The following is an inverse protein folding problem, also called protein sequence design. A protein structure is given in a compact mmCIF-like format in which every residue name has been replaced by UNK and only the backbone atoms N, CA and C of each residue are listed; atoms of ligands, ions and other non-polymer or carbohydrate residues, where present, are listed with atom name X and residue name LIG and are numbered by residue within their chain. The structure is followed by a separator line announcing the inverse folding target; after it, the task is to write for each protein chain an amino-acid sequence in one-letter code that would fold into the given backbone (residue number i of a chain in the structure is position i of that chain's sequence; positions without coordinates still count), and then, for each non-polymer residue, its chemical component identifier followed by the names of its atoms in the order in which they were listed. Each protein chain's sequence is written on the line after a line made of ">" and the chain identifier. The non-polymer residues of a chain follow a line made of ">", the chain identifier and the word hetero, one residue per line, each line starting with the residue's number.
data_IF_744760237560
#
_entry.id   IF_744760237560
#
_cell.length_a   1.000
_cell.length_b   1.000
_cell.length_c   1.000
_cell.angle_alpha   90.00
_cell.angle_beta   90.00
_cell.angle_gamma   90.00
#
_symmetry.space_group_name_H-M   'P 1'
#
loop_
_entity.id
_entity.type
_entity.pdbx_description
1 polymer ?
#
# COMPACT_ATOMS: atom_id res chain seq x y z
N UNK A 1 31.84 18.10 -67.68
CA UNK A 1 30.96 19.27 -67.38
C UNK A 1 29.27 18.36 -66.77
N UNK A 2 29.16 18.26 -65.42
CA UNK A 2 27.59 18.33 -64.75
C UNK A 2 27.91 18.06 -63.32
N UNK A 3 27.54 19.38 -63.13
CA UNK A 3 27.49 19.99 -61.58
C UNK A 3 26.37 18.81 -60.78
N UNK A 4 26.18 18.37 -59.73
CA UNK A 4 25.46 18.18 -59.27
C UNK A 4 25.54 18.10 -57.68
N UNK A 5 25.33 19.47 -57.09
CA UNK A 5 24.66 19.51 -55.98
C UNK A 5 24.04 18.98 -55.07
N UNK A 6 24.67 18.14 -53.79
CA UNK A 6 23.45 17.78 -52.58
C UNK A 6 23.58 18.47 -51.61
N UNK A 7 22.59 19.09 -51.25
CA UNK A 7 22.56 19.79 -50.29
C UNK A 7 22.01 18.77 -49.19
N UNK A 8 22.21 19.25 -47.98
CA UNK A 8 21.91 18.87 -46.63
C UNK A 8 20.30 18.64 -46.36
N UNK A 9 20.20 17.68 -45.50
CA UNK A 9 19.15 17.55 -44.67
C UNK A 9 19.63 16.76 -43.02
N UNK A 10 19.74 17.92 -42.23
CA UNK A 10 20.44 17.26 -40.63
C UNK A 10 18.57 16.78 -40.27
N UNK A 11 18.79 15.71 -40.09
CA UNK A 11 17.74 15.20 -39.51
C UNK A 11 17.88 15.49 -38.02
N UNK A 12 16.93 16.39 -37.49
CA UNK A 12 16.86 16.53 -35.41
C UNK A 12 16.16 15.99 -35.34
N UNK A 13 16.18 14.58 -34.70
CA UNK A 13 15.63 13.70 -33.87
C UNK A 13 15.21 14.50 -32.51
N UNK A 14 13.67 15.16 -32.65
CA UNK A 14 13.06 15.68 -31.33
C UNK A 14 12.65 14.23 -30.74
N UNK A 15 13.76 14.24 -29.73
CA UNK A 15 13.13 13.00 -28.45
C UNK A 15 12.06 14.23 -27.57
N UNK A 16 10.62 13.58 -28.05
CA UNK A 16 10.25 13.94 -27.11
C UNK A 16 10.39 12.72 -25.28
N UNK A 17 10.83 13.53 -24.20
CA UNK A 17 10.99 12.87 -23.01
C UNK A 17 9.48 12.11 -23.46
N UNK A 18 9.17 11.04 -22.78
CA UNK A 18 8.27 10.34 -22.51
C UNK A 18 8.16 11.07 -20.58
N UNK A 19 7.13 11.87 -20.87
CA UNK A 19 6.53 12.12 -19.16
C UNK A 19 6.40 10.66 -19.08
N UNK A 20 6.81 10.23 -17.99
CA UNK A 20 5.59 8.78 -17.28
C UNK A 20 5.15 10.24 -16.69
N UNK A 21 4.00 9.53 -16.41
CA UNK A 21 2.76 9.87 -16.31
C UNK A 21 2.71 10.15 -14.44
N UNK A 22 3.05 11.07 -13.74
CA UNK A 22 2.99 11.48 -12.75
C UNK A 22 2.43 11.18 -11.88
N UNK A 23 2.12 9.42 -11.13
CA UNK A 23 1.66 9.18 -10.31
C UNK A 23 1.10 9.78 -9.08
N UNK A 24 -0.43 10.38 -9.00
CA UNK A 24 -0.79 11.59 -7.98
C UNK A 24 -0.55 11.33 -6.84
N UNK A 25 0.12 12.37 -5.98
CA UNK A 25 -0.05 12.03 -4.83
C UNK A 25 -1.27 12.41 -4.02
N UNK A 26 -1.67 11.61 -2.83
CA UNK A 26 -2.62 11.54 -2.06
C UNK A 26 -2.36 10.99 -0.95
N UNK A 27 -3.71 11.27 0.21
CA UNK A 27 -4.18 10.81 1.27
C UNK A 27 -5.69 9.99 1.17
N UNK A 28 -5.68 8.98 1.70
CA UNK A 28 -6.46 7.78 1.64
C UNK A 28 -6.56 7.26 2.94
N UNK A 29 -8.30 6.76 3.25
CA UNK A 29 -8.77 6.43 4.62
C UNK A 29 -9.18 5.01 3.77
N UNK A 30 -8.69 3.85 4.36
CA UNK A 30 -8.75 2.49 3.81
C UNK A 30 -9.69 1.66 4.82
N UNK A 31 -10.72 1.18 4.21
CA UNK A 31 -11.60 0.65 5.51
C UNK A 31 -11.55 -1.13 5.02
N UNK A 32 -10.97 -2.11 5.88
CA UNK A 32 -11.05 -3.44 5.41
C UNK A 32 -12.14 -4.63 6.02
N UNK A 33 -12.80 -5.03 5.13
CA UNK A 33 -13.89 -6.07 5.96
C UNK A 33 -13.18 -7.36 5.49
N UNK A 34 -13.26 -8.59 6.64
CA UNK A 34 -12.49 -9.69 6.20
C UNK A 34 -13.52 -10.70 6.89
N UNK A 35 -14.03 -11.85 5.97
CA UNK A 35 -15.18 -12.58 6.98
C UNK A 35 -15.06 -14.19 5.92
N UNK A 36 -14.77 -15.37 7.26
CA UNK A 36 -14.37 -16.73 7.02
C UNK A 36 -15.79 -17.60 7.58
N UNK A 37 -16.34 -18.52 7.05
CA UNK A 37 -17.60 -19.24 8.02
C UNK A 37 -16.37 -20.55 7.84
N UNK A 38 -16.22 -20.98 9.19
CA UNK A 38 -15.56 -22.61 8.90
C UNK A 38 -16.47 -23.23 8.66
N UNK A 39 -15.85 -25.10 8.56
CA UNK A 39 -16.95 -25.76 8.63
C UNK A 39 -17.59 -26.48 9.63
N UNK A 40 -17.89 -25.43 11.17
CA UNK A 40 -18.72 -25.52 11.74
C UNK A 40 -19.94 -25.09 11.68
N UNK A 41 -19.98 -24.48 10.41
CA UNK A 41 -20.72 -22.79 10.44
C UNK A 41 -20.75 -21.74 10.62
N UNK A 42 -19.54 -21.38 11.77
CA UNK A 42 -19.42 -20.43 12.43
C UNK A 42 -18.40 -19.67 11.83
N UNK A 43 -18.87 -18.03 11.54
CA UNK A 43 -18.57 -16.99 10.68
C UNK A 43 -17.45 -16.18 12.23
N UNK A 44 -16.41 -15.88 11.65
CA UNK A 44 -15.51 -14.45 12.22
C UNK A 44 -15.89 -13.79 11.03
N UNK A 45 -15.53 -12.54 11.12
CA UNK A 45 -15.38 -11.11 10.78
C UNK A 45 -14.61 -10.43 11.56
N UNK A 46 -13.38 -10.18 10.62
CA UNK A 46 -12.26 -8.88 11.09
C UNK A 46 -12.57 -7.14 10.47
N UNK A 47 -12.68 -6.41 11.11
CA UNK A 47 -12.83 -5.13 10.69
C UNK A 47 -11.83 -4.21 11.00
N UNK A 48 -10.86 -3.58 10.51
CA UNK A 48 -10.61 -2.18 10.56
C UNK A 48 -9.73 -1.42 9.24
N UNK A 49 -9.30 -0.26 9.81
CA UNK A 49 -9.08 0.97 9.01
C UNK A 49 -7.51 1.50 8.97
N UNK A 50 -7.23 1.85 8.18
CA UNK A 50 -5.61 2.40 7.60
C UNK A 50 -6.34 3.67 7.25
N UNK A 51 -5.47 4.67 7.93
CA UNK A 51 -4.69 5.99 6.86
C UNK A 51 -3.74 5.31 6.11
N UNK A 52 -3.59 5.95 5.04
CA UNK A 52 -2.64 5.49 3.74
C UNK A 52 -2.63 6.92 3.00
N UNK A 53 -1.01 6.83 2.96
CA UNK A 53 -0.95 8.10 1.71
C UNK A 53 0.42 7.89 0.74
N UNK A 54 0.75 8.38 -0.30
CA UNK A 54 1.76 7.97 -1.62
C UNK A 54 1.59 9.44 -1.68
N UNK A 55 3.42 9.73 -1.10
CA UNK A 55 3.72 10.69 -2.08
C UNK A 55 4.70 10.92 -2.77
N UNK A 56 5.02 10.85 -3.90
CA UNK A 56 7.03 10.66 -4.52
C UNK A 56 6.84 8.91 -4.23
N UNK A 57 8.17 9.11 -4.15
CA UNK A 57 8.41 7.81 -3.59
C UNK A 57 8.43 7.37 -2.25
N UNK A 58 7.33 7.08 -1.82
CA UNK A 58 6.84 7.21 -0.43
C UNK A 58 5.87 6.47 0.02
N UNK A 59 5.42 5.48 0.70
CA UNK A 59 4.15 5.13 1.27
C UNK A 59 4.25 4.76 2.66
N UNK A 60 2.89 5.93 3.26
CA UNK A 60 2.73 5.38 4.89
C UNK A 60 1.68 4.61 4.58
N UNK A 61 1.62 3.95 5.78
CA UNK A 61 0.09 3.00 6.01
C UNK A 61 0.37 2.97 7.83
N UNK A 62 -1.06 3.10 8.29
CA UNK A 62 -0.92 2.99 9.87
C UNK A 62 -2.48 2.86 10.18
N UNK A 63 -2.47 1.45 10.78
CA UNK A 63 -3.87 0.95 11.36
C UNK A 63 -5.08 2.57 12.52
N UNK A 64 -5.99 2.29 12.13
CA UNK A 64 -6.66 3.66 13.28
C UNK A 64 -6.87 2.16 14.32
N UNK A 65 -6.32 2.41 15.69
CA UNK A 65 -6.85 1.73 16.65
C UNK A 65 -7.01 2.75 17.47
N UNK A 66 -8.40 2.35 17.83
CA UNK A 66 -8.72 3.32 19.10
C UNK A 66 -7.74 3.56 20.37
N UNK A 67 -7.41 4.88 20.91
CA UNK A 67 -6.73 5.18 21.87
C UNK A 67 -6.98 4.41 22.88
N UNK A 68 -7.62 4.07 23.28
CA UNK A 68 -8.05 3.71 24.92
C UNK A 68 -7.36 2.06 24.56
N UNK A 69 -7.82 1.18 23.84
CA UNK A 69 -7.15 -0.27 23.15
C UNK A 69 -6.15 -0.07 22.61
N UNK A 70 -5.18 0.98 22.42
CA UNK A 70 -3.99 1.41 22.37
C UNK A 70 -3.08 1.31 23.74
N UNK A 71 -3.86 2.05 24.96
CA UNK A 71 -3.90 2.58 26.02
C UNK A 71 -3.11 0.74 26.81
N UNK A 72 -4.63 0.33 26.84
CA UNK A 72 -4.55 -1.09 27.28
C UNK A 72 -3.55 -1.83 26.71
N UNK A 73 -3.23 -2.31 25.94
CA UNK A 73 -2.31 -2.59 24.87
C UNK A 73 -0.98 -2.56 25.91
N UNK A 74 -0.75 -1.21 25.93
CA UNK A 74 0.72 -0.75 25.91
C UNK A 74 0.92 -1.11 28.03
N UNK A 75 -0.10 -0.67 28.32
CA UNK A 75 -0.47 -1.07 30.08
C UNK A 75 0.27 -2.39 30.15
N UNK A 76 -0.39 -3.32 29.31
CA UNK A 76 -0.32 -4.76 29.49
C UNK A 76 0.83 -5.70 29.28
N UNK A 77 1.31 -4.79 28.05
CA UNK A 77 2.89 -5.12 27.39
C UNK A 77 3.80 -4.68 27.65
N UNK A 78 4.03 -3.45 27.90
CA UNK A 78 5.27 -2.74 28.35
C UNK A 78 5.90 -3.11 29.52
N UNK A 79 4.61 -3.74 30.52
CA UNK A 79 5.01 -3.65 32.03
C UNK A 79 5.22 -5.17 32.07
N UNK A 80 6.09 -5.92 31.36
CA UNK A 80 6.43 -7.24 31.45
C UNK A 80 7.73 -6.99 31.31
N UNK A 81 8.67 -7.01 32.14
CA UNK A 81 9.89 -7.21 32.75
C UNK A 81 10.36 -8.57 31.55
N UNK A 82 11.76 -8.77 30.26
CA UNK A 82 12.13 -9.28 29.73
C UNK A 82 12.05 -9.89 28.51
N UNK A 83 10.67 -9.12 27.81
CA UNK A 83 11.10 -9.10 26.32
C UNK A 83 10.37 -8.08 25.77
N UNK A 84 11.22 -7.54 25.27
CA UNK A 84 10.45 -6.56 24.19
C UNK A 84 10.61 -6.90 22.60
N UNK A 85 8.83 -7.22 23.14
CA UNK A 85 8.95 -8.13 21.35
C UNK A 85 8.26 -6.24 20.86
N UNK A 86 8.87 -6.14 19.17
CA UNK A 86 7.89 -5.06 18.66
C UNK A 86 6.79 -5.36 18.01
N UNK A 87 5.70 -4.63 18.45
CA UNK A 87 4.37 -4.90 17.68
C UNK A 87 4.10 -4.13 16.41
N UNK A 88 4.61 -4.61 15.30
CA UNK A 88 4.63 -4.09 14.17
C UNK A 88 3.13 -3.11 13.57
N UNK A 89 2.21 -4.15 13.91
CA UNK A 89 0.41 -3.81 13.65
C UNK A 89 0.13 -2.58 14.41
N UNK A 90 0.88 -2.19 15.44
CA UNK A 90 0.45 -1.06 16.25
C UNK A 90 1.00 0.26 15.77
N UNK A 91 2.25 0.20 15.14
CA UNK A 91 3.28 1.17 14.84
C UNK A 91 2.81 1.26 12.81
N UNK A 92 3.20 2.67 12.48
CA UNK A 92 3.04 2.72 11.31
C UNK A 92 3.97 2.41 10.16
N UNK A 93 3.74 1.99 9.12
CA UNK A 93 4.52 1.44 8.34
C UNK A 93 4.75 2.44 6.73
N UNK A 94 6.46 2.82 6.81
CA UNK A 94 7.04 3.74 6.07
C UNK A 94 7.65 2.87 5.44
N UNK A 95 7.35 2.67 3.85
CA UNK A 95 8.17 2.20 2.54
C UNK A 95 8.57 3.37 1.90
N UNK A 96 10.23 3.39 1.65
CA UNK A 96 10.69 4.46 0.77
C UNK A 96 11.51 3.59 -0.84
N UNK A 97 11.19 4.23 -1.62
CA UNK A 97 12.33 3.48 -2.67
C UNK A 97 13.13 4.38 -3.05
N UNK A 98 14.15 3.40 -2.76
CA UNK A 98 15.71 4.19 -3.51
C UNK A 98 15.87 5.15 -4.59
N UNK A 99 17.14 4.99 -4.99
CA UNK A 99 17.65 5.10 -6.39
C UNK A 99 17.96 3.84 -6.80
N UNK A 100 17.74 3.29 -7.69
CA UNK A 100 17.96 1.56 -8.12
C UNK A 100 16.69 0.50 -7.59
N UNK A 101 15.83 1.22 -7.21
CA UNK A 101 14.48 0.31 -7.04
C UNK A 101 14.71 -0.42 -5.70
N UNK A 102 15.59 -0.45 -4.72
CA UNK A 102 15.49 -0.63 -3.64
C UNK A 102 14.60 0.08 -2.93
N UNK A 103 13.77 -0.91 -2.12
CA UNK A 103 12.70 -0.66 -0.81
C UNK A 103 13.44 -0.19 0.57
N UNK A 104 13.09 0.42 1.33
CA UNK A 104 13.29 0.30 2.65
C UNK A 104 11.95 0.57 3.39
N UNK A 105 12.03 -0.45 4.17
CA UNK A 105 11.33 -0.13 5.31
C UNK A 105 11.33 -0.09 6.90
N UNK A 106 10.59 0.64 6.80
CA UNK A 106 10.78 1.29 8.77
C UNK A 106 9.23 0.90 9.14
N UNK A 107 9.26 1.54 10.53
CA UNK A 107 8.24 1.49 11.11
C UNK A 107 8.32 2.64 11.98
N UNK A 108 7.39 3.48 12.44
CA UNK A 108 7.54 4.25 12.79
C UNK A 108 6.46 4.17 13.90
N UNK A 109 6.57 4.08 15.44
CA UNK A 109 6.10 3.73 16.45
C UNK A 109 6.09 5.27 17.45
N UNK A 110 5.14 5.71 17.23
CA UNK A 110 5.02 6.99 18.16
C UNK A 110 4.66 6.51 19.58
N UNK A 111 4.59 5.39 20.44
CA UNK A 111 4.23 5.38 21.53
C UNK A 111 5.25 5.56 22.18
N UNK A 112 6.48 4.72 21.39
CA UNK A 112 7.63 4.95 22.18
C UNK A 112 8.75 5.91 21.57
N UNK A 113 8.34 6.68 20.73
CA UNK A 113 9.11 7.56 19.89
C UNK A 113 10.14 7.07 19.08
N UNK A 114 9.72 5.59 18.68
CA UNK A 114 10.95 4.51 18.02
C UNK A 114 10.58 4.66 16.37
N UNK A 115 11.90 4.72 15.78
CA UNK A 115 11.86 4.32 13.88
C UNK A 115 12.59 3.39 14.09
N UNK A 116 11.96 2.15 13.61
CA UNK A 116 12.52 0.68 13.54
C UNK A 116 12.46 0.41 12.44
N UNK A 117 13.96 0.16 11.73
CA UNK A 117 14.46 0.17 10.40
C UNK A 117 14.32 -1.57 10.33
N UNK A 118 13.72 -1.95 8.91
CA UNK A 118 13.76 -3.42 8.46
C UNK A 118 14.83 -3.96 8.38
N UNK A 119 15.89 -4.64 8.17
CA UNK A 119 16.73 -5.08 7.21
C UNK A 119 15.80 -6.02 5.71
N UNK A 120 16.55 -6.01 4.91
CA UNK A 120 15.78 -6.68 3.96
C UNK A 120 15.43 -8.53 4.32
N UNK A 121 16.78 -8.80 4.64
CA UNK A 121 16.89 -10.34 5.22
C UNK A 121 15.42 -10.62 6.25
N UNK A 122 15.02 -9.53 7.24
CA UNK A 122 13.51 -9.76 8.48
C UNK A 122 12.60 -9.14 7.50
N UNK A 123 12.25 -8.69 6.41
CA UNK A 123 10.63 -8.76 5.68
C UNK A 123 10.44 -9.92 5.98
N UNK A 124 10.38 -10.91 6.08
CA UNK A 124 9.18 -12.13 6.33
C UNK A 124 8.93 -12.33 8.08
N UNK A 125 9.82 -11.59 8.51
CA UNK A 125 9.10 -11.68 10.05
C UNK A 125 7.96 -10.66 10.64
N UNK A 126 8.15 -9.55 9.53
CA UNK A 126 7.11 -9.09 9.65
C UNK A 126 5.43 -8.96 8.46
N UNK A 127 5.82 -10.13 7.98
CA UNK A 127 4.87 -10.37 6.65
C UNK A 127 5.10 -9.18 5.44
N UNK A 128 6.45 -8.57 5.17
CA UNK A 128 6.25 -7.89 4.34
C UNK A 128 6.93 -8.31 2.76
N UNK A 129 5.93 -7.99 1.92
CA UNK A 129 6.65 -8.32 0.13
C UNK A 129 6.89 -7.05 -0.24
N UNK A 130 8.39 -7.11 -0.84
CA UNK A 130 9.29 -6.02 -1.36
C UNK A 130 8.42 -5.61 -3.19
N UNK A 131 7.14 -5.62 -2.56
CA UNK A 131 6.35 -5.60 -4.26
C UNK A 131 5.57 -4.09 -4.74
N UNK A 132 6.56 -3.06 -5.06
CA UNK A 132 6.75 -2.02 -5.11
C UNK A 132 5.12 -1.26 -5.62
N UNK A 133 4.90 -1.55 -6.84
CA UNK A 133 3.80 -1.63 -7.17
C UNK A 133 2.88 -1.91 -7.05
N UNK A 134 2.50 -3.02 -6.31
CA UNK A 134 1.12 -3.53 -5.46
C UNK A 134 1.22 -2.53 -4.00
N UNK A 135 2.70 -1.99 -3.19
CA UNK A 135 2.38 -1.02 -2.14
C UNK A 135 2.11 0.14 -2.83
N UNK A 136 2.39 1.14 -3.65
CA UNK A 136 2.33 2.37 -4.18
C UNK A 136 0.98 2.00 -4.88
N UNK A 137 0.18 1.11 -5.44
CA UNK A 137 -1.40 1.16 -6.28
C UNK A 137 -2.05 0.52 -5.54
N UNK A 138 -1.66 0.02 -3.94
CA UNK A 138 -2.89 -0.82 -3.10
C UNK A 138 -3.08 -2.49 -3.46
N UNK A 139 -2.95 -2.45 -5.26
CA UNK A 139 -3.00 -3.48 -5.77
C UNK A 139 -1.93 -3.85 -6.98
N UNK A 140 -1.07 -4.99 -7.87
CA UNK A 140 -0.21 -4.51 -8.66
C UNK A 140 -1.21 -4.07 -9.87
N UNK A 141 -1.16 -2.89 -10.75
CA UNK A 141 -1.97 -2.42 -11.92
C UNK A 141 -1.59 -3.17 -13.07
N UNK A 142 -1.05 -3.83 -13.18
CA UNK A 142 -0.44 -5.58 -14.07
C UNK A 142 -1.90 -6.52 -13.97
N UNK A 143 -2.82 -6.76 -13.11
CA UNK A 143 -3.27 -7.70 -12.98
C UNK A 143 -4.50 -7.10 -13.54
N UNK A 144 -5.41 -5.84 -13.64
CA UNK A 144 -6.20 -5.39 -14.49
C UNK A 144 -6.25 -6.18 -15.99
N UNK A 145 -4.91 -5.94 -16.78
CA UNK A 145 -4.58 -6.90 -18.33
C UNK A 145 -5.40 -8.13 -18.23
N UNK A 146 -5.59 -8.49 -17.52
CA UNK A 146 -6.22 -9.54 -17.17
C UNK A 146 -7.56 -9.83 -16.80
N UNK A 147 -7.86 -9.03 -16.30
CA UNK A 147 -9.90 -8.69 -15.79
C UNK A 147 -10.59 -8.25 -16.80
N UNK A 148 -11.99 -8.65 -16.59
CA UNK A 148 -12.55 -8.60 -17.70
C UNK A 148 -13.38 -6.98 -17.05
N UNK A 149 -13.28 -6.38 -17.86
CA UNK A 149 -14.05 -4.83 -17.60
C UNK A 149 -15.69 -5.01 -18.04
N UNK A 150 -16.56 -4.47 -16.59
CA UNK A 150 -17.75 -4.64 -16.59
C UNK A 150 -18.77 -3.01 -16.93
N UNK A 151 -19.73 -3.44 -17.45
CA UNK A 151 -20.63 -2.30 -18.03
C UNK A 151 -21.76 -1.69 -16.55
N UNK A 152 -20.54 -1.74 -15.79
CA UNK A 152 -21.47 -0.83 -14.56
C UNK A 152 -21.23 0.45 -13.80
N UNK A 153 -22.32 0.99 -13.50
CA UNK A 153 -22.23 2.36 -12.90
C UNK A 153 -20.97 2.70 -12.25
N UNK A 154 -20.22 3.44 -12.83
CA UNK A 154 -19.05 3.81 -11.85
C UNK A 154 -18.53 5.46 -11.84
N UNK A 155 -18.05 5.80 -10.86
CA UNK A 155 -17.57 7.22 -11.00
C UNK A 155 -16.55 7.82 -12.04
N UNK A 156 -16.63 8.91 -12.56
CA UNK A 156 -16.03 9.39 -13.62
C UNK A 156 -14.26 8.58 -13.36
N UNK A 157 -13.92 8.75 -14.66
CA UNK A 157 -12.34 7.89 -14.66
C UNK A 157 -12.26 6.87 -13.73
N UNK A 158 -13.66 5.97 -13.61
CA UNK A 158 -13.05 4.86 -13.08
C UNK A 158 -14.20 4.32 -13.49
N UNK A 159 -13.23 2.62 -13.91
CA UNK A 159 -14.44 1.83 -14.28
C UNK A 159 -13.83 0.01 -13.42
N UNK A 160 -15.35 -0.79 -12.95
CA UNK A 160 -15.17 -2.43 -12.82
C UNK A 160 -14.43 -3.20 -13.74
N UNK A 161 -13.65 -4.01 -12.86
CA UNK A 161 -13.18 -5.18 -13.54
C UNK A 161 -13.32 -6.06 -12.93
N UNK A 162 -13.23 -7.35 -13.07
CA UNK A 162 -13.88 -9.08 -12.67
C UNK A 162 -12.48 -9.99 -13.41
N UNK A 163 -12.50 -11.03 -12.40
CA UNK A 163 -12.10 -12.40 -12.51
C UNK A 163 -12.26 -13.15 -11.76
N UNK A 164 -12.57 -14.39 -12.40
CA UNK A 164 -12.75 -15.72 -11.90
C UNK A 164 -11.91 -17.07 -12.03
N UNK A 165 -10.91 -17.11 -10.99
CA UNK A 165 -10.34 -18.21 -10.93
C UNK A 165 -10.49 -18.98 -9.88
N UNK A 166 -10.85 -20.37 -10.79
CA UNK A 166 -11.39 -21.78 -9.58
C UNK A 166 -12.68 -20.86 -8.51
N UNK A 167 -12.52 -21.45 -8.13
CA UNK A 167 -13.69 -21.14 -7.15
C UNK A 167 -13.68 -19.68 -6.67
N UNK A 168 -13.00 -18.71 -6.93
CA UNK A 168 -12.96 -17.37 -6.25
C UNK A 168 -13.49 -16.42 -7.59
N UNK A 169 -14.26 -15.18 -6.80
CA UNK A 169 -14.22 -14.20 -7.61
C UNK A 169 -13.94 -12.95 -7.00
N UNK A 170 -12.91 -12.02 -8.41
CA UNK A 170 -12.19 -10.86 -7.58
C UNK A 170 -13.23 -10.26 -8.25
N UNK A 171 -13.33 -8.75 -8.29
CA UNK A 171 -13.93 -7.40 -8.67
C UNK A 171 -12.88 -6.42 -7.53
N UNK A 172 -12.99 -5.64 -9.28
CA UNK A 172 -12.15 -3.98 -8.48
C UNK A 172 -12.78 -3.25 -9.47
N UNK A 173 -12.62 -1.77 -8.77
CA UNK A 173 -13.55 -0.87 -9.34
C UNK A 173 -12.23 0.38 -9.30
N UNK A 174 -11.47 0.31 -9.94
CA UNK A 174 -10.10 1.06 -10.61
C UNK A 174 -10.62 2.51 -11.00
N UNK A 175 -9.99 3.27 -10.15
CA UNK A 175 -9.70 4.59 -10.50
C UNK A 175 -8.59 4.79 -11.18
N UNK A 176 -8.73 5.41 -12.85
CA UNK A 176 -7.57 6.19 -13.45
C UNK A 176 -6.84 6.79 -13.28
N UNK A 177 -7.38 8.22 -12.86
CA UNK A 177 -7.31 9.39 -12.25
C UNK A 177 -6.16 9.02 -10.90
N UNK A 178 -6.62 8.60 -10.02
CA UNK A 178 -5.74 8.07 -8.62
C UNK A 178 -4.61 7.18 -8.76
N UNK A 179 -4.52 5.84 -9.93
CA UNK A 179 -4.27 4.95 -10.38
C UNK A 179 -4.16 4.10 -8.67
N UNK A 180 -5.20 3.79 -8.63
CA UNK A 180 -5.29 3.16 -7.25
C UNK A 180 -7.07 2.11 -7.67
N UNK A 181 -7.60 0.83 -6.65
CA UNK A 181 -8.74 0.65 -6.48
C UNK A 181 -9.80 1.69 -5.30
N UNK A 182 -10.73 1.85 -5.76
CA UNK A 182 -11.73 2.84 -5.32
C UNK A 182 -12.53 1.37 -4.28
N UNK A 183 -12.62 0.45 -4.59
CA UNK A 183 -12.85 -1.20 -4.00
C UNK A 183 -12.32 -2.12 -4.63
N UNK A 184 -11.64 -3.19 -3.79
CA UNK A 184 -11.15 -4.43 -4.05
C UNK A 184 -12.90 -5.13 -3.33
N UNK A 185 -13.05 -6.58 -3.95
CA UNK A 185 -13.51 -7.47 -3.28
C UNK A 185 -13.44 -8.66 -4.32
N UNK A 186 -12.86 -9.52 -3.08
CA UNK A 186 -12.89 -11.27 -3.03
C UNK A 186 -14.03 -11.98 -2.82
N UNK A 187 -14.55 -12.83 -3.50
CA UNK A 187 -15.16 -13.77 -2.73
C UNK A 187 -15.18 -14.95 -3.13
N UNK A 188 -15.31 -16.35 -2.29
CA UNK A 188 -15.57 -17.29 -2.87
C UNK A 188 -17.23 -17.74 -3.38
N UNK A 189 -17.08 -18.74 -4.48
CA UNK A 189 -18.26 -19.08 -4.74
C UNK A 189 -19.23 -19.57 -4.23
N UNK A 190 -18.53 -20.35 -3.26
CA UNK A 190 -19.53 -20.84 -1.98
C UNK A 190 -20.35 -20.08 -1.09
N UNK A 191 -19.47 -19.18 -0.70
CA UNK A 191 -19.63 -17.88 -0.12
C UNK A 191 -18.99 -18.09 1.34
N UNK A 192 -18.49 -19.07 1.62
CA UNK A 192 -17.57 -19.25 3.24
C UNK A 192 -16.34 -18.36 3.05
N UNK A 193 -16.09 -17.43 2.33
CA UNK A 193 -14.81 -16.32 2.29
C UNK A 193 -15.22 -15.02 1.54
N UNK A 194 -15.30 -13.84 1.98
CA UNK A 194 -15.42 -12.71 1.57
C UNK A 194 -14.43 -11.67 1.94
N UNK A 195 -14.05 -10.96 1.17
CA UNK A 195 -13.22 -9.80 1.69
C UNK A 195 -13.18 -8.59 0.83
N UNK A 196 -13.62 -7.40 1.32
CA UNK A 196 -13.68 -6.16 0.68
C UNK A 196 -13.03 -5.11 1.55
N UNK A 197 -12.16 -4.38 0.40
CA UNK A 197 -11.09 -3.11 0.51
C UNK A 197 -11.59 -1.99 0.29
N UNK A 198 -12.37 -1.03 0.94
CA UNK A 198 -12.72 0.44 0.52
C UNK A 198 -11.63 1.80 0.88
N UNK A 199 -11.35 2.30 -0.30
CA UNK A 199 -10.57 3.78 -0.50
C UNK A 199 -11.62 4.86 -0.21
N UNK A 200 -11.47 5.39 0.84
CA UNK A 200 -12.05 6.94 0.82
C UNK A 200 -10.91 8.07 0.77
N UNK A 201 -10.96 8.77 -0.48
CA UNK A 201 -9.96 9.77 -0.61
C UNK A 201 -10.12 11.07 0.65
N UNK A 202 -9.33 11.53 0.96
CA UNK A 202 -8.59 12.30 1.73
C UNK A 202 -7.53 13.64 1.29
N UNK A 203 -8.04 14.46 1.88
CA UNK A 203 -6.85 15.65 1.99
C UNK A 203 -5.49 15.39 2.26
N UNK A 204 -4.43 15.58 1.64
CA UNK A 204 -3.13 15.61 2.22
C UNK A 204 -2.76 16.30 3.33
N UNK A 205 -2.09 16.07 4.15
CA UNK A 205 -1.89 17.00 5.50
C UNK A 205 -0.98 18.02 4.84
N UNK A 206 -0.81 19.09 5.51
CA UNK A 206 0.00 20.32 5.68
C UNK A 206 1.47 19.62 5.95
N UNK A 207 1.81 18.56 7.10
CA UNK A 207 2.58 18.35 7.42
C UNK A 207 2.79 16.93 7.34
N UNK A 208 3.66 16.01 6.39
CA UNK A 208 4.04 14.98 5.91
C UNK A 208 4.25 14.14 7.78
N UNK A 209 3.56 12.91 7.55
CA UNK A 209 3.89 11.80 8.76
C UNK A 209 5.35 11.65 9.51
N UNK A 210 6.13 11.35 8.23
CA UNK A 210 7.91 10.88 8.00
C UNK A 210 8.68 12.46 8.37
N UNK A 211 7.95 13.75 8.31
CA UNK A 211 8.58 14.85 8.61
C UNK A 211 8.58 15.45 10.39
N UNK A 212 7.47 14.78 11.00
CA UNK A 212 7.42 14.82 12.26
C UNK A 212 8.36 13.59 13.00
N UNK A 213 9.43 12.94 12.19
CA UNK A 213 9.80 11.40 12.81
C UNK A 213 11.34 12.30 13.67
N UNK A 214 11.32 13.61 14.04
CA UNK A 214 12.49 14.06 14.43
C UNK A 214 12.74 13.98 15.88
N UNK A 215 13.86 13.19 16.40
CA UNK A 215 13.51 13.26 17.49
C UNK A 215 13.42 11.46 17.83
N UNK A 216 12.69 10.75 16.76
CA UNK A 216 12.87 9.10 17.32
C UNK A 216 13.71 8.61 17.13
N UNK A 217 14.30 7.45 18.34
CA UNK A 217 15.33 6.69 18.40
C UNK A 217 15.36 5.74 17.39
N UNK A 218 16.45 5.58 16.61
CA UNK A 218 16.27 4.55 14.94
C UNK A 218 17.21 3.07 15.70
N UNK A 219 16.24 2.27 15.52
CA UNK A 219 16.77 1.29 16.39
C UNK A 219 16.77 -0.34 14.91
N UNK A 220 16.91 -1.05 15.07
CA UNK A 220 17.02 -2.38 13.78
C UNK A 220 15.97 -3.40 14.41
N UNK A 221 15.17 -3.70 13.71
CA UNK A 221 13.92 -4.77 14.19
C UNK A 221 14.98 -6.09 15.01
N UNK A 222 16.14 -6.13 14.95
CA UNK A 222 16.92 -7.64 15.48
C UNK A 222 17.11 -6.93 16.82
N UNK A 223 17.00 -6.01 17.37
CA UNK A 223 16.83 -5.25 18.63
C UNK A 223 15.80 -5.68 19.58
N UNK A 224 15.05 -6.27 19.07
CA UNK A 224 13.44 -7.05 19.71
C UNK A 224 13.42 -8.52 19.45
N UNK A 225 14.74 -9.23 19.51
CA UNK A 225 14.50 -10.68 19.28
C UNK A 225 15.33 -11.10 20.46
N UNK A 226 16.45 -10.64 21.15
CA UNK A 226 16.73 -10.78 22.96
C UNK A 226 15.80 -10.91 24.11
#
# INVERSE_FOLDING_TARGET
>A
MKYLLSLWLLGSALSFPLLADEVPDLAARIRYVDRVTGSDGITRESQWQEKWLRVGDQVWSQRLIPVPLARAYHATHDARPGHKHFTHQMAARWVTRSAGDALQLRYADAWHNQLVEVPQEEYGQVAFKPEWARIRHLINPALLEGMTPLDEAAPDQANWYETREGRQRTRILWSSRWQLPLVVESASLDGYRSYRMEVTLKTLPKTLPWQQLAGYQTLDLRDFFD
#
